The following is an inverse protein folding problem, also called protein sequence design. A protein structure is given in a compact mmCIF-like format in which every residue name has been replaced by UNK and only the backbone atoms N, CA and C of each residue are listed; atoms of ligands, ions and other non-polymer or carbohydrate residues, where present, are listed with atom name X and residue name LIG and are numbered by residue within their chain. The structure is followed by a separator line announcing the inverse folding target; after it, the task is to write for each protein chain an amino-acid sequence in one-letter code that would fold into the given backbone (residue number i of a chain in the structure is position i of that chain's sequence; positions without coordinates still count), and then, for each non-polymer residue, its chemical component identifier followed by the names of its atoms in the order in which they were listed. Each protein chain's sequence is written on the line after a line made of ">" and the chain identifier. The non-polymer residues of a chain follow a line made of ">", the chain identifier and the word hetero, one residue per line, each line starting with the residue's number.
data_IF_061497029025
#
_entry.id   IF_061497029025
#
_cell.length_a   1.000
_cell.length_b   1.000
_cell.length_c   1.000
_cell.angle_alpha   90.00
_cell.angle_beta   90.00
_cell.angle_gamma   90.00
#
_symmetry.space_group_name_H-M   'P 1'
#
loop_
_entity.id
_entity.type
_entity.pdbx_description
1 polymer ?
#
# COMPACT_ATOMS: atom_id res chain seq x y z
N UNK A 1 -28.66 8.17 5.62
CA UNK A 1 -27.63 7.87 4.12
C UNK A 1 -26.64 7.29 4.39
N UNK A 2 -26.24 6.53 3.04
CA UNK A 2 -25.53 5.69 2.73
C UNK A 2 -23.76 5.81 2.55
N UNK A 3 -23.18 5.83 3.45
CA UNK A 3 -21.85 5.86 2.95
C UNK A 3 -21.33 5.63 2.04
N UNK A 4 -21.06 4.45 1.71
CA UNK A 4 -20.62 3.54 0.68
C UNK A 4 -21.56 3.38 -0.47
N UNK A 5 -21.55 3.35 -1.75
CA UNK A 5 -22.42 2.94 -2.55
C UNK A 5 -21.70 1.58 -3.10
N UNK A 6 -22.80 0.79 -3.36
CA UNK A 6 -22.54 -0.78 -3.66
C UNK A 6 -22.42 -1.09 -4.98
N UNK A 7 -23.20 0.24 -5.83
CA UNK A 7 -22.79 0.12 -7.60
C UNK A 7 -21.97 0.57 -7.36
N UNK A 8 -21.00 1.75 -6.97
CA UNK A 8 -19.29 2.59 -7.16
C UNK A 8 -18.42 1.92 -7.14
N UNK A 9 -18.78 0.94 -5.85
CA UNK A 9 -17.82 -0.30 -5.47
C UNK A 9 -17.78 -1.21 -6.84
N UNK A 10 -18.41 -1.61 -7.22
CA UNK A 10 -18.81 -2.81 -8.32
C UNK A 10 -18.16 -2.40 -9.91
N UNK A 11 -18.61 -1.09 -10.48
CA UNK A 11 -17.75 -0.56 -11.10
C UNK A 11 -16.03 -0.28 -10.85
N UNK A 12 -16.11 0.31 -9.82
CA UNK A 12 -14.59 0.25 -9.31
C UNK A 12 -13.45 -0.71 -9.51
N UNK A 13 -14.05 -2.03 -9.25
CA UNK A 13 -13.88 -3.19 -8.80
C UNK A 13 -13.24 -3.47 -10.74
N UNK A 14 -14.35 -3.13 -11.53
CA UNK A 14 -14.32 -3.39 -12.94
C UNK A 14 -13.21 -2.76 -13.64
N UNK A 15 -13.39 -1.59 -13.44
CA UNK A 15 -12.27 -0.75 -13.88
C UNK A 15 -10.94 -1.21 -13.74
N UNK A 16 -10.21 -1.54 -12.52
CA UNK A 16 -9.36 -2.13 -12.04
C UNK A 16 -8.76 -3.31 -13.10
N UNK A 17 -9.78 -4.30 -13.13
CA UNK A 17 -9.50 -5.55 -14.00
C UNK A 17 -9.42 -5.56 -15.64
N UNK A 18 -9.87 -4.06 -15.82
CA UNK A 18 -10.56 -3.91 -17.32
C UNK A 18 -9.10 -3.52 -18.33
N UNK A 19 -8.37 -2.86 -17.74
CA UNK A 19 -6.48 -2.45 -18.18
C UNK A 19 -5.61 -3.72 -18.22
N UNK A 20 -4.51 -3.29 -18.73
CA UNK A 20 -2.84 -3.73 -18.50
C UNK A 20 -2.16 -3.21 -17.21
N UNK A 21 -3.10 -2.58 -16.49
CA UNK A 21 -2.74 -1.84 -14.82
C UNK A 21 -3.46 -3.44 -14.12
N UNK A 22 -4.65 -4.23 -14.19
CA UNK A 22 -4.77 -5.12 -13.60
C UNK A 22 -3.75 -6.18 -13.83
N UNK A 23 -3.27 -6.60 -14.64
CA UNK A 23 -2.18 -7.71 -14.83
C UNK A 23 -0.92 -7.23 -13.95
N UNK A 24 -0.66 -5.80 -13.65
CA UNK A 24 0.76 -5.30 -13.09
C UNK A 24 0.24 -5.52 -11.18
N UNK A 25 -1.00 -5.47 -10.96
CA UNK A 25 -1.05 -6.00 -9.60
C UNK A 25 -1.68 -7.63 -9.40
N UNK A 26 -1.09 -8.26 -10.54
CA UNK A 26 -0.88 -9.89 -10.32
C UNK A 26 0.40 -9.65 -9.91
N UNK A 27 1.55 -9.62 -10.87
CA UNK A 27 2.19 -9.61 -11.02
C UNK A 27 3.25 -8.93 -9.88
N UNK A 28 2.78 -7.91 -9.34
CA UNK A 28 3.77 -7.64 -7.71
C UNK A 28 3.40 -8.78 -6.65
N UNK A 29 2.48 -9.13 -6.09
CA UNK A 29 2.63 -10.15 -5.45
C UNK A 29 3.01 -11.65 -5.64
N UNK A 30 3.07 -11.87 -7.00
CA UNK A 30 3.65 -13.23 -7.61
C UNK A 30 5.28 -12.93 -7.65
N UNK A 31 5.64 -11.73 -7.32
CA UNK A 31 7.11 -11.79 -7.43
C UNK A 31 7.32 -11.40 -6.43
N UNK A 32 6.61 -10.97 -5.24
CA UNK A 32 6.69 -10.93 -3.51
C UNK A 32 7.05 -11.90 -3.51
N UNK A 33 5.74 -13.13 -3.50
CA UNK A 33 6.35 -14.65 -3.03
C UNK A 33 6.92 -15.36 -4.07
N UNK A 34 7.14 -15.02 -4.98
CA UNK A 34 8.67 -16.01 -5.96
C UNK A 34 9.53 -15.75 -5.50
N UNK A 35 10.05 -14.48 -5.06
CA UNK A 35 11.13 -13.97 -4.65
C UNK A 35 11.37 -15.00 -2.84
N UNK A 36 10.29 -14.77 -2.12
CA UNK A 36 10.76 -15.26 -1.18
C UNK A 36 10.84 -16.72 -1.02
N UNK A 37 9.97 -17.00 -1.78
CA UNK A 37 10.74 -18.92 -2.27
C UNK A 37 11.96 -19.08 -2.65
N UNK A 38 12.68 -18.25 -3.89
CA UNK A 38 13.27 -18.57 -4.30
C UNK A 38 14.73 -17.16 -2.72
N UNK A 39 14.46 -17.13 -2.51
CA UNK A 39 15.69 -16.68 -1.22
C UNK A 39 15.61 -17.65 -0.22
N UNK A 40 13.88 -18.10 0.51
CA UNK A 40 13.97 -19.17 0.93
C UNK A 40 15.47 -20.73 0.40
N UNK A 41 15.08 -21.30 -1.07
CA UNK A 41 15.63 -22.21 -1.43
C UNK A 41 17.11 -22.01 -1.91
N UNK A 42 17.61 -20.60 -1.72
CA UNK A 42 19.05 -20.18 -2.07
C UNK A 42 19.81 -20.20 -0.73
N UNK A 43 19.31 -19.24 0.33
CA UNK A 43 19.68 -19.18 1.29
C UNK A 43 19.18 -19.70 2.29
N UNK A 44 18.10 -20.35 2.88
CA UNK A 44 17.88 -21.09 3.72
C UNK A 44 16.62 -20.26 4.62
N UNK A 45 16.81 -20.32 6.12
CA UNK A 45 15.60 -19.73 6.87
C UNK A 45 17.04 -18.59 7.49
N UNK A 46 17.28 -17.47 7.28
CA UNK A 46 18.24 -16.52 7.40
C UNK A 46 17.15 -15.38 7.88
N UNK A 47 17.15 -15.00 9.34
CA UNK A 47 16.57 -14.14 10.23
C UNK A 47 16.71 -12.78 9.32
N UNK A 48 18.03 -11.95 9.05
CA UNK A 48 18.47 -10.72 7.76
C UNK A 48 18.02 -11.02 6.81
N UNK A 49 18.34 -12.26 6.00
CA UNK A 49 17.56 -12.33 4.52
C UNK A 49 16.03 -12.35 4.37
N UNK A 50 15.57 -13.06 5.68
CA UNK A 50 13.70 -12.70 5.66
C UNK A 50 13.54 -11.38 6.01
N UNK A 51 14.19 -10.71 6.95
CA UNK A 51 13.52 -9.19 7.75
C UNK A 51 14.02 -8.22 6.06
N UNK A 52 15.15 -8.50 5.50
CA UNK A 52 15.34 -7.74 3.91
C UNK A 52 14.74 -7.83 3.19
N UNK A 53 14.28 -9.11 3.09
CA UNK A 53 12.91 -9.47 1.64
C UNK A 53 11.65 -8.82 2.34
N UNK A 54 11.33 -8.75 3.17
CA UNK A 54 9.96 -8.82 3.65
C UNK A 54 10.09 -6.88 4.01
N UNK A 55 11.12 -6.31 4.35
CA UNK A 55 11.19 -5.08 4.21
C UNK A 55 11.04 -4.20 2.70
N UNK A 56 12.34 -4.48 2.64
CA UNK A 56 13.11 -3.93 1.15
C UNK A 56 11.91 -4.43 0.05
N UNK A 57 11.68 -5.57 -0.47
CA UNK A 57 10.64 -5.38 -1.29
C UNK A 57 9.10 -5.56 -0.84
N UNK A 58 8.90 -5.77 0.18
CA UNK A 58 7.42 -5.83 0.41
C UNK A 58 6.92 -4.59 0.85
N UNK A 59 7.66 -3.88 2.30
CA UNK A 59 7.13 -2.71 2.30
C UNK A 59 7.36 -1.72 1.72
N UNK A 60 8.46 -1.63 0.96
CA UNK A 60 9.47 -0.22 0.27
C UNK A 60 8.89 -0.37 -0.92
N UNK A 61 8.60 -1.61 -1.46
CA UNK A 61 8.13 -1.61 -3.04
C UNK A 61 6.93 -1.90 -3.34
N UNK A 62 6.38 -3.30 -3.25
CA UNK A 62 5.34 -3.59 -3.00
C UNK A 62 3.87 -3.17 -2.91
N UNK A 63 4.03 -2.73 -1.52
CA UNK A 63 2.98 -1.92 -0.64
C UNK A 63 2.65 -0.80 -1.44
N UNK A 64 3.50 0.08 -1.56
CA UNK A 64 3.49 1.84 -1.90
C UNK A 64 2.84 1.87 -3.49
N UNK A 65 3.37 0.72 -4.74
CA UNK A 65 3.36 0.06 -6.10
C UNK A 65 1.91 -0.17 -6.07
N UNK A 66 1.65 -0.99 -5.59
CA UNK A 66 0.35 -1.49 -5.40
C UNK A 66 -1.31 -0.20 -4.96
N UNK A 67 -0.67 0.17 -3.68
CA UNK A 67 -1.37 1.14 -3.65
C UNK A 67 -1.76 2.43 -4.66
N UNK A 68 -0.82 2.52 -4.87
CA UNK A 68 -0.33 3.53 -6.62
C UNK A 68 -1.15 3.55 -7.74
N UNK A 69 -1.19 2.06 -8.03
CA UNK A 69 -1.59 1.68 -9.22
C UNK A 69 -3.41 0.83 -8.60
N UNK A 70 -3.57 0.62 -7.48
CA UNK A 70 -5.16 0.45 -7.18
C UNK A 70 -5.71 1.85 -7.27
N UNK A 71 -5.46 2.71 -6.80
CA UNK A 71 -5.83 4.57 -6.51
C UNK A 71 -5.51 4.95 -7.91
N UNK A 72 -4.71 5.31 -8.60
CA UNK A 72 -4.99 5.64 -9.77
C UNK A 72 -5.60 5.18 -10.57
N UNK A 73 -5.95 3.62 -10.79
CA UNK A 73 -6.84 2.96 -11.86
C UNK A 73 -8.20 3.72 -11.72
N UNK A 74 -8.66 3.68 -10.05
CA UNK A 74 -9.72 4.34 -10.04
C UNK A 74 -10.37 5.86 -9.96
N UNK A 75 -9.29 6.22 -10.06
CA UNK A 75 -9.67 8.16 -10.00
C UNK A 75 -9.04 8.89 -11.51
N UNK A 76 -8.07 8.52 -11.98
CA UNK A 76 -7.41 9.24 -13.16
C UNK A 76 -8.51 8.69 -14.30
N UNK A 77 -8.88 7.84 -14.86
CA UNK A 77 -10.01 7.56 -15.54
C UNK A 77 -11.32 8.79 -15.25
N UNK A 78 -11.73 8.96 -14.81
CA UNK A 78 -12.94 9.94 -14.83
C UNK A 78 -12.39 11.30 -14.87
N UNK A 79 -11.34 12.03 -14.42
CA UNK A 79 -10.36 12.83 -14.56
C UNK A 79 -10.41 12.92 -16.06
N UNK A 80 -9.72 12.22 -16.73
CA UNK A 80 -9.08 11.80 -17.99
C UNK A 80 -10.20 12.40 -18.84
N UNK A 81 -11.69 11.25 -18.70
CA UNK A 81 -12.47 11.26 -19.93
C UNK A 81 -13.43 12.53 -19.24
N UNK A 82 -13.48 13.68 -18.39
CA UNK A 82 -14.22 14.63 -17.87
C UNK A 82 -15.92 14.07 -17.71
N UNK A 83 -16.01 12.79 -17.32
CA UNK A 83 -17.25 12.28 -16.75
C UNK A 83 -17.52 12.66 -15.29
N UNK A 84 -16.50 13.87 -14.86
CA UNK A 84 -16.41 14.26 -13.66
C UNK A 84 -18.10 14.53 -13.23
N UNK A 85 -18.06 15.77 -14.70
CA UNK A 85 -19.36 16.54 -14.76
C UNK A 85 -20.77 15.99 -14.62
N UNK A 86 -20.90 14.53 -15.09
CA UNK A 86 -21.89 13.74 -15.58
C UNK A 86 -22.49 13.58 -13.69
N UNK A 87 -21.19 12.69 -13.03
CA UNK A 87 -21.35 12.48 -11.95
C UNK A 87 -21.67 13.20 -10.75
N UNK A 88 -21.20 15.18 -11.47
CA UNK A 88 -21.68 16.21 -9.93
C UNK A 88 -23.47 16.55 -10.69
N UNK A 89 -23.61 16.06 -11.75
CA UNK A 89 -25.44 15.99 -12.39
C UNK A 89 -26.24 15.07 -11.33
N UNK A 90 -25.47 14.13 -10.69
CA UNK A 90 -26.59 13.06 -9.84
C UNK A 90 -26.01 14.26 -8.35
N UNK A 91 -27.82 13.99 -7.60
CA UNK A 91 -27.66 14.46 -6.61
C UNK A 91 -26.91 13.31 -5.37
N UNK A 92 -25.70 12.96 -5.45
CA UNK A 92 -24.84 12.08 -4.58
C UNK A 92 -23.71 13.05 -4.17
N UNK A 93 -23.77 12.97 -2.88
CA UNK A 93 -22.28 14.15 -1.77
C UNK A 93 -21.34 13.40 -2.39
N UNK A 94 -20.67 14.32 -2.70
CA UNK A 94 -18.87 13.96 -3.65
C UNK A 94 -17.84 13.21 -2.90
N UNK A 95 -17.99 13.56 -1.45
CA UNK A 95 -17.53 12.95 0.18
C UNK A 95 -18.08 11.03 -0.71
N UNK A 96 -19.15 10.31 -0.93
CA UNK A 96 -19.64 9.36 -0.58
C UNK A 96 -19.15 8.95 -2.31
N UNK A 97 -18.60 9.46 -3.32
CA UNK A 97 -17.95 8.70 -4.12
C UNK A 97 -16.35 8.31 -4.12
N UNK A 98 -15.78 9.48 -3.36
CA UNK A 98 -14.10 9.51 -2.81
C UNK A 98 -13.91 8.45 -1.66
N UNK A 99 -15.61 7.80 -0.88
CA UNK A 99 -14.76 7.38 0.29
C UNK A 99 -15.05 5.46 -0.65
N UNK A 100 -16.36 5.64 -1.41
CA UNK A 100 -16.65 4.11 -1.78
C UNK A 100 -15.16 4.21 -2.81
N UNK A 101 -14.52 4.82 -3.27
CA UNK A 101 -13.27 4.29 -4.17
C UNK A 101 -12.03 4.34 -3.58
N UNK A 102 -11.65 4.62 -2.18
CA UNK A 102 -11.01 4.64 -1.31
C UNK A 102 -11.05 3.04 -0.65
N UNK A 103 -12.39 2.39 -0.19
CA UNK A 103 -12.57 1.39 0.02
C UNK A 103 -12.26 0.41 -0.43
N UNK A 104 -12.50 0.56 -2.17
CA UNK A 104 -12.29 -0.55 -3.41
C UNK A 104 -11.15 -0.25 -3.50
N UNK A 105 -10.20 0.62 -3.25
CA UNK A 105 -8.37 0.68 -3.16
C UNK A 105 -8.08 0.04 -1.93
N UNK A 106 -8.16 0.48 -1.09
CA UNK A 106 -8.01 -0.32 0.30
C UNK A 106 -8.26 -2.05 0.49
N UNK A 107 -9.47 -2.45 -0.33
CA UNK A 107 -9.33 -3.75 -0.27
C UNK A 107 -8.61 -4.14 -1.16
N UNK A 108 -8.29 -3.47 -2.34
CA UNK A 108 -7.31 -4.15 -3.41
C UNK A 108 -5.97 -4.33 -2.70
N UNK A 109 -5.56 -3.27 -2.05
CA UNK A 109 -4.25 -3.48 -1.19
C UNK A 109 -3.91 -4.61 0.31
N UNK A 110 -5.39 -4.84 0.48
CA UNK A 110 -5.59 -5.80 1.41
C UNK A 110 -5.22 -7.29 0.89
N UNK A 111 -5.94 -7.20 -0.46
CA UNK A 111 -6.06 -8.53 -1.64
C UNK A 111 -4.50 -8.69 -2.10
N UNK A 112 -3.99 -7.82 -2.59
CA UNK A 112 -2.37 -7.83 -3.34
C UNK A 112 -1.06 -7.49 -2.56
N UNK A 113 -1.36 -6.77 -1.18
CA UNK A 113 -0.38 -6.87 -0.84
C UNK A 113 -0.64 -7.27 0.49
N UNK A 114 -1.10 -7.55 1.32
CA UNK A 114 -1.25 -7.52 2.54
C UNK A 114 -0.80 -9.17 2.86
N UNK A 115 -2.38 -9.42 2.06
CA UNK A 115 -2.07 -11.15 1.83
C UNK A 115 -0.87 -12.06 1.37
N UNK A 116 -0.50 -11.56 0.33
CA UNK A 116 0.78 -11.96 -0.31
C UNK A 116 2.03 -11.47 0.64
N UNK A 117 1.75 -10.69 0.99
CA UNK A 117 3.31 -10.62 2.52
C UNK A 117 2.94 -11.16 3.36
N UNK A 118 1.76 -11.72 3.88
CA UNK A 118 1.38 -13.04 4.73
C UNK A 118 2.13 -13.74 4.31
N UNK A 119 1.72 -14.21 3.18
CA UNK A 119 2.33 -15.54 2.49
C UNK A 119 3.68 -15.91 2.45
N UNK A 120 4.68 -14.49 2.00
CA UNK A 120 5.89 -14.20 1.78
C UNK A 120 6.59 -14.66 3.41
N UNK A 121 5.76 -13.97 4.53
CA UNK A 121 6.52 -14.00 5.68
C UNK A 121 6.55 -15.59 6.02
N UNK A 122 5.33 -16.19 5.81
CA UNK A 122 5.50 -17.55 6.17
C UNK A 122 5.84 -18.72 5.71
N UNK A 123 6.61 -18.41 4.38
CA UNK A 123 6.87 -19.02 3.69
C UNK A 123 8.49 -18.98 3.99
N UNK A 124 9.05 -17.51 3.99
CA UNK A 124 10.51 -17.28 4.86
C UNK A 124 10.96 -18.01 6.46
N UNK A 125 9.77 -17.38 7.46
CA UNK A 125 10.07 -18.07 8.23
C UNK A 125 8.50 -18.70 8.96
N UNK A 126 9.01 -19.96 8.50
CA UNK A 126 7.99 -20.87 9.02
C UNK A 126 7.87 -21.24 10.46
N UNK A 127 8.96 -20.83 11.31
CA UNK A 127 9.37 -21.61 12.75
C UNK A 127 8.85 -20.04 13.57
N UNK A 128 8.55 -19.38 12.75
CA UNK A 128 8.02 -17.73 13.34
C UNK A 128 6.76 -17.21 13.13
N UNK A 129 5.56 -17.33 12.76
CA UNK A 129 4.81 -16.70 12.08
C UNK A 129 4.58 -15.02 12.62
N UNK A 130 4.67 -14.73 14.03
CA UNK A 130 4.81 -13.22 14.41
C UNK A 130 5.50 -12.59 13.50
N UNK A 131 6.72 -13.28 12.39
CA UNK A 131 6.90 -12.08 11.43
C UNK A 131 6.14 -12.18 10.70
N UNK A 132 5.57 -13.04 10.00
CA UNK A 132 4.54 -13.09 8.73
C UNK A 132 3.43 -12.16 9.37
N UNK A 133 2.58 -12.40 10.29
CA UNK A 133 1.59 -11.36 10.92
C UNK A 133 2.24 -9.97 11.08
N UNK A 134 3.23 -9.79 11.49
CA UNK A 134 3.99 -8.25 11.70
C UNK A 134 4.19 -7.53 10.36
N UNK A 135 4.79 -8.18 9.64
CA UNK A 135 4.67 -7.41 8.24
C UNK A 135 3.35 -7.57 7.51
N UNK A 136 2.09 -8.38 7.74
CA UNK A 136 1.05 -8.01 7.07
C UNK A 136 0.30 -7.21 7.91
N UNK A 137 0.06 -6.79 8.83
CA UNK A 137 -0.34 -5.99 9.95
C UNK A 137 0.15 -4.19 9.24
N UNK A 138 2.04 -4.15 9.58
CA UNK A 138 2.60 -3.19 8.90
C UNK A 138 1.96 -2.76 7.93
N UNK A 139 1.63 -3.98 6.94
CA UNK A 139 1.75 -3.30 5.52
C UNK A 139 -0.63 -3.01 5.15
N UNK A 140 -1.37 -3.78 6.14
CA UNK A 140 -2.25 -3.02 6.28
C UNK A 140 -2.20 -1.69 6.75
N UNK A 141 -1.26 -0.94 7.85
CA UNK A 141 -1.47 0.51 7.72
C UNK A 141 -1.05 1.62 6.72
N UNK A 142 0.75 1.10 6.29
CA UNK A 142 0.93 1.52 5.01
C UNK A 142 0.61 1.83 3.83
N UNK A 143 -0.24 0.58 3.20
CA UNK A 143 -1.01 0.59 2.41
C UNK A 143 -2.46 1.75 2.28
N UNK A 144 -3.21 1.13 3.42
CA UNK A 144 -3.95 2.28 4.12
C UNK A 144 -4.02 3.89 3.66
N UNK A 145 -3.04 3.74 4.59
CA UNK A 145 -2.25 5.25 4.31
C UNK A 145 -1.50 5.76 2.71
N UNK A 146 -0.85 5.23 2.00
CA UNK A 146 -0.82 4.96 0.60
C UNK A 146 -1.98 5.47 -0.11
N UNK A 147 -2.67 4.59 -0.13
CA UNK A 147 -4.26 4.89 -0.49
C UNK A 147 -4.32 6.01 -0.47
N UNK A 148 -4.75 6.86 0.95
CA UNK A 148 -5.02 7.92 1.17
C UNK A 148 -4.26 9.19 0.38
N UNK A 149 -3.41 9.23 0.50
CA UNK A 149 -2.13 9.91 -0.30
C UNK A 149 -1.82 9.96 -1.61
N UNK A 150 -2.11 8.93 -2.36
CA UNK A 150 -2.10 8.83 -3.79
C UNK A 150 -3.84 9.18 -4.23
N UNK A 151 -4.90 8.56 -3.08
CA UNK A 151 -5.85 9.56 -3.90
C UNK A 151 -6.28 10.94 -3.74
N UNK A 152 -5.13 11.75 -2.76
CA UNK A 152 -5.00 13.14 -2.35
C UNK A 152 -4.49 13.27 -3.83
N UNK A 153 -3.03 12.94 -3.95
CA UNK A 153 -2.64 13.10 -5.43
C UNK A 153 -3.41 12.67 -6.93
N UNK A 154 -3.95 11.91 -6.35
CA UNK A 154 -5.06 11.59 -7.69
C UNK A 154 -6.11 13.24 -8.07
N UNK A 155 -6.64 13.71 -6.87
CA UNK A 155 -6.97 15.19 -7.29
C UNK A 155 -6.52 16.39 -7.32
N UNK A 156 -5.48 16.19 -6.60
CA UNK A 156 -4.62 17.60 -7.07
C UNK A 156 -4.12 17.30 -8.58
N UNK A 157 -3.13 16.84 -9.08
CA UNK A 157 -2.31 16.37 -10.06
C UNK A 157 -3.15 15.79 -11.59
N UNK A 158 -2.90 15.77 -12.62
CA UNK A 158 -3.03 14.97 -13.79
C UNK A 158 -2.22 13.80 -13.81
N UNK A 159 -1.16 13.98 -13.67
CA UNK A 159 0.13 13.11 -13.70
C UNK A 159 0.18 12.06 -12.60
N UNK A 160 -1.32 11.90 -11.54
CA UNK A 160 -0.89 10.62 -10.37
C UNK A 160 0.08 9.75 -10.08
N UNK A 161 0.31 9.07 -11.33
CA UNK A 161 1.28 8.09 -11.11
C UNK A 161 2.55 8.25 -11.47
N UNK A 162 2.83 9.36 -12.11
CA UNK A 162 4.36 9.94 -11.99
C UNK A 162 4.74 10.92 -11.00
N UNK A 163 3.58 11.37 -10.34
CA UNK A 163 4.07 11.96 -9.45
C UNK A 163 4.11 11.38 -8.16
N UNK A 164 3.38 10.53 -7.79
CA UNK A 164 3.29 9.35 -7.00
C UNK A 164 4.69 8.66 -6.93
N UNK A 165 5.43 8.05 -8.47
CA UNK A 165 6.09 7.56 -8.58
C UNK A 165 7.73 8.44 -7.78
N UNK A 166 7.59 9.56 -8.13
CA UNK A 166 8.92 10.73 -7.59
C UNK A 166 8.62 10.83 -6.42
N UNK A 167 7.60 10.57 -5.65
CA UNK A 167 7.13 10.54 -4.49
C UNK A 167 7.47 9.57 -3.84
N UNK A 168 7.86 8.12 -4.19
CA UNK A 168 8.33 7.26 -3.25
C UNK A 168 9.79 7.25 -3.85
N UNK A 169 10.29 7.63 -4.92
CA UNK A 169 11.83 7.32 -5.21
C UNK A 169 12.27 8.12 -4.35
N UNK A 170 12.11 9.65 -4.69
CA UNK A 170 12.61 10.92 -3.73
C UNK A 170 11.87 10.62 -2.14
N UNK A 171 11.30 11.13 -2.05
CA UNK A 171 11.05 11.20 -0.66
C UNK A 171 11.12 9.62 0.38
N UNK A 172 10.63 8.67 -0.24
CA UNK A 172 10.80 7.01 0.90
C UNK A 172 12.14 6.76 0.48
N UNK A 173 12.79 6.47 -0.82
CA UNK A 173 13.94 6.24 -1.08
C UNK A 173 15.00 6.61 -0.75
N UNK A 174 15.17 8.59 -0.99
CA UNK A 174 16.07 8.92 -1.11
C UNK A 174 16.51 9.91 0.44
N UNK A 175 14.94 10.46 0.36
CA UNK A 175 15.03 11.39 1.91
C UNK A 175 15.03 10.80 3.41
N UNK A 176 13.95 9.63 3.00
CA UNK A 176 13.62 8.78 4.35
C UNK A 176 15.33 7.43 4.48
N UNK A 177 15.94 7.70 3.68
CA UNK A 177 17.13 7.12 3.42
C UNK A 177 18.97 8.08 4.55
N UNK A 178 18.37 8.99 4.03
CA UNK A 178 19.39 10.12 4.19
C UNK A 178 19.58 11.33 5.33
N UNK A 179 17.97 11.64 5.63
CA UNK A 179 17.67 12.39 6.60
C UNK A 179 17.33 11.80 7.79
N UNK A 180 17.57 11.60 8.77
CA UNK A 180 16.77 11.62 9.89
C UNK A 180 15.77 12.37 10.45
N UNK A 181 15.75 13.31 10.52
CA UNK A 181 14.17 14.24 10.47
C UNK A 181 13.39 13.80 9.69
N UNK A 182 13.13 13.23 8.53
CA UNK A 182 12.13 12.73 7.68
C UNK A 182 11.87 11.81 7.65
N UNK A 183 12.54 10.83 8.41
CA UNK A 183 11.73 9.77 9.37
C UNK A 183 11.01 9.56 9.43
N UNK A 184 10.53 10.33 10.54
CA UNK A 184 8.98 10.60 10.88
C UNK A 184 7.88 10.72 9.74
N UNK A 185 7.87 11.40 8.92
CA UNK A 185 6.90 10.99 7.92
C UNK A 185 6.84 10.13 7.33
N UNK A 186 7.98 9.44 6.73
CA UNK A 186 8.03 8.10 5.91
C UNK A 186 7.06 7.07 6.64
N UNK A 187 6.20 6.97 5.62
CA UNK A 187 5.09 5.75 6.12
C UNK A 187 5.74 4.38 5.92
N UNK A 188 6.90 4.10 5.24
CA UNK A 188 7.47 2.68 4.90
C UNK A 188 7.87 2.53 6.41
N UNK A 189 8.67 3.69 7.66
CA UNK A 189 8.69 3.21 8.51
C UNK A 189 7.58 3.40 9.19
N UNK A 190 6.60 4.06 9.33
CA UNK A 190 4.93 3.67 10.12
C UNK A 190 4.67 2.30 10.33
N UNK A 191 4.92 1.88 8.91
CA UNK A 191 4.93 0.42 8.35
C UNK A 191 5.37 -0.80 9.22
N UNK A 192 6.75 -0.54 8.90
CA UNK A 192 7.98 -1.28 9.65
C UNK A 192 7.91 -1.31 11.22
N UNK A 193 7.60 -0.14 11.32
CA UNK A 193 7.50 -0.04 13.45
C UNK A 193 6.19 -1.02 13.87
N UNK A 194 5.11 -0.88 12.98
CA UNK A 194 4.28 -2.00 13.69
C UNK A 194 4.30 -3.46 13.52
N UNK A 195 5.29 -3.70 12.12
CA UNK A 195 5.75 -5.16 12.29
C UNK A 195 6.97 -5.19 13.04
N UNK A 196 7.66 -4.43 13.53
CA UNK A 196 8.59 -4.88 14.48
C UNK A 196 7.98 -4.97 15.94
N UNK A 197 6.93 -3.90 15.92
CA UNK A 197 6.20 -4.44 17.28
C UNK A 197 5.46 -5.72 17.60
N UNK A 198 5.09 -6.20 16.47
CA UNK A 198 4.15 -7.78 16.56
C UNK A 198 4.80 -8.85 16.35
N UNK A 199 6.22 -8.38 15.93
CA UNK A 199 7.01 -9.59 15.41
C UNK A 199 8.40 -9.98 16.45
N UNK A 200 8.05 -8.60 17.26
CA UNK A 200 9.52 -8.36 18.42
C UNK A 200 11.00 -8.14 17.12
N UNK A 201 10.72 -7.67 16.65
CA UNK A 201 12.26 -7.57 15.65
C UNK A 201 12.64 -5.82 16.12
N UNK A 202 13.93 -5.57 15.53
CA UNK A 202 14.33 -4.32 15.90
C UNK A 202 15.14 -3.47 14.42
N UNK A 203 13.91 -3.83 13.61
CA UNK A 203 14.50 -3.47 11.87
C UNK A 203 14.65 -2.07 12.03
N UNK A 204 13.84 -1.12 12.75
CA UNK A 204 14.08 0.18 12.06
C UNK A 204 13.44 0.88 13.82
N UNK A 205 13.75 0.57 14.99
CA UNK A 205 13.62 0.93 16.14
C UNK A 205 14.04 2.09 17.08
N UNK A 206 12.61 3.40 16.27
CA UNK A 206 13.31 4.66 16.87
C UNK A 206 11.85 5.69 16.49
N UNK A 207 10.52 4.87 16.56
CA UNK A 207 9.39 5.61 16.93
C UNK A 207 8.76 4.86 17.79
N UNK A 208 7.91 5.85 18.51
CA UNK A 208 6.71 5.47 19.07
C UNK A 208 5.32 4.67 18.46
N UNK A 209 5.04 3.57 18.96
CA UNK A 209 4.15 2.72 18.10
C UNK A 209 2.72 3.82 18.33
N UNK A 210 2.54 4.13 18.99
CA UNK A 210 1.93 5.29 19.32
C UNK A 210 1.27 6.56 18.12
N UNK A 211 2.77 6.83 17.66
CA UNK A 211 3.03 7.92 16.66
C UNK A 211 3.16 7.23 15.67
N UNK A 212 3.65 5.95 14.71
CA UNK A 212 3.02 5.54 13.55
C UNK A 212 1.58 5.47 13.60
N UNK A 213 0.64 5.22 14.65
CA UNK A 213 -0.83 4.78 14.60
C UNK A 213 -1.32 5.83 14.65
N UNK A 214 -1.05 7.22 15.21
CA UNK A 214 -1.88 8.64 15.20
C UNK A 214 -1.25 9.18 13.48
N UNK A 215 -0.39 9.41 13.42
CA UNK A 215 0.10 9.86 11.74
C UNK A 215 -0.50 8.71 10.82
N UNK A 216 -0.39 7.62 11.15
CA UNK A 216 -1.91 6.83 10.30
C UNK A 216 -3.08 6.88 9.90
N UNK A 217 -3.23 7.31 10.99
CA UNK A 217 -4.83 7.49 11.34
C UNK A 217 -5.35 9.51 10.61
N UNK A 218 -4.23 10.18 10.86
CA UNK A 218 -4.49 11.16 10.35
C UNK A 218 -4.19 11.62 8.68
N UNK A 219 -3.35 10.86 8.41
CA UNK A 219 -3.11 10.88 6.77
C UNK A 219 -4.46 9.82 6.24
N UNK A 220 -5.65 9.15 6.78
CA UNK A 220 -6.30 8.10 5.88
C UNK A 220 -7.79 8.86 6.45
#
# INVERSE_FOLDING_TARGET
>A
MRLVSPTIVRLGVKSIFGRWRGVLLFVLPLVLVGLAVLARALVGQSEEGSQHTLYGLGLVVVVPLVALLATSGLLAPEIDDGSISYLLAKPVPRSTIVLSKLVVAVACVLAFASVPMLLAGLVLRTDDPSVAVGFALGSVLGGTAYCALFALLSVVTRHAVVVGLVYLLVWEGLLGGLLDGVRWLSITRWSAEVADRVAGLTLVAQLPLTYALAAGVVVI
#
